data_IF_473453575696
#
_entry.id   IF_473453575696
#
_cell.length_a   1.000
_cell.length_b   1.000
_cell.length_c   1.000
_cell.angle_alpha   90.00
_cell.angle_beta   90.00
_cell.angle_gamma   90.00
#
_symmetry.space_group_name_H-M   'P 1'
#
loop_
_entity.id
_entity.type
_entity.pdbx_description
1 polymer ?
#
# COMPACT_ATOMS: atom_id res chain seq x y z
N UNK A 1 20.14 17.71 -18.71
CA UNK A 1 19.27 16.06 -19.19
C UNK A 1 19.04 15.13 -20.66
N UNK A 2 19.35 14.36 -20.60
CA UNK A 2 18.95 13.51 -22.36
C UNK A 2 17.73 13.00 -22.56
N UNK A 3 17.62 12.55 -21.29
CA UNK A 3 15.91 11.70 -21.13
C UNK A 3 15.21 11.82 -20.05
N UNK A 4 13.63 11.85 -19.77
CA UNK A 4 12.97 11.64 -18.58
C UNK A 4 12.23 10.73 -19.03
N UNK A 5 11.96 9.74 -18.31
CA UNK A 5 10.96 8.90 -18.02
C UNK A 5 10.02 8.56 -16.71
N UNK A 6 8.73 8.57 -17.14
CA UNK A 6 8.11 8.42 -16.46
C UNK A 6 7.42 7.00 -15.55
N UNK A 7 7.58 6.34 -14.56
CA UNK A 7 6.89 4.79 -14.44
C UNK A 7 5.85 5.21 -13.04
N UNK A 8 5.18 4.59 -12.95
CA UNK A 8 4.21 4.18 -11.76
C UNK A 8 4.79 4.03 -10.81
N UNK A 9 4.40 4.51 -9.33
CA UNK A 9 5.33 4.40 -8.25
C UNK A 9 3.96 4.06 -6.65
N UNK A 10 4.57 3.61 -5.74
CA UNK A 10 3.83 3.04 -5.31
C UNK A 10 3.13 2.20 -4.94
N UNK A 11 1.37 2.59 -5.03
CA UNK A 11 0.00 1.99 -4.94
C UNK A 11 0.23 2.10 -6.91
N UNK A 12 0.59 2.95 -7.41
CA UNK A 12 0.01 3.02 -9.14
C UNK A 12 1.11 1.64 -9.71
N UNK A 13 2.34 1.11 -9.08
CA UNK A 13 3.33 0.35 -9.27
C UNK A 13 2.46 -1.72 -8.96
N UNK A 14 1.91 -1.57 -7.81
CA UNK A 14 1.33 -2.56 -6.90
C UNK A 14 -0.07 -2.78 -8.77
N UNK A 15 -0.96 -2.17 -8.33
CA UNK A 15 -1.74 -1.72 -9.48
C UNK A 15 -1.57 -2.10 -11.30
N UNK A 16 -0.57 -1.87 -11.48
CA UNK A 16 0.48 -1.94 -12.98
C UNK A 16 0.99 -3.66 -12.63
N UNK A 17 1.83 -4.17 -11.49
CA UNK A 17 2.00 -5.31 -11.69
C UNK A 17 0.89 -6.99 -11.64
N UNK A 18 -0.44 -6.29 -11.35
CA UNK A 18 -1.85 -6.92 -11.23
C UNK A 18 -2.70 -7.36 -11.98
N UNK A 19 -2.58 -6.09 -13.11
CA UNK A 19 -3.01 -5.64 -14.42
C UNK A 19 -2.37 -6.61 -15.06
N UNK A 20 -1.08 -6.63 -14.90
CA UNK A 20 -0.15 -7.79 -16.16
C UNK A 20 -0.43 -9.34 -15.44
N UNK A 21 -0.84 -9.61 -14.27
CA UNK A 21 -0.99 -10.66 -14.27
C UNK A 21 -2.47 -11.22 -14.61
N UNK A 22 -3.29 -10.05 -14.89
CA UNK A 22 -4.45 -10.58 -15.74
C UNK A 22 -5.35 -9.89 -14.86
N UNK A 23 -5.43 -9.12 -13.83
CA UNK A 23 -6.15 -9.30 -12.78
C UNK A 23 -7.11 -7.68 -12.92
N UNK A 24 -8.34 -7.37 -13.01
CA UNK A 24 -9.14 -6.44 -13.27
C UNK A 24 -8.58 -5.04 -11.98
N UNK A 25 -8.16 -4.57 -12.29
CA UNK A 25 -7.77 -3.55 -11.43
C UNK A 25 -8.29 -1.58 -11.55
N UNK A 26 -9.17 -1.42 -10.13
CA UNK A 26 -9.36 0.00 -10.04
C UNK A 26 -8.31 0.28 -9.20
N UNK A 27 -7.50 1.70 -9.42
CA UNK A 27 -6.84 2.33 -8.73
C UNK A 27 -7.08 3.41 -8.26
N UNK A 28 -7.13 3.76 -6.40
CA UNK A 28 -7.62 4.50 -5.74
C UNK A 28 -6.39 5.78 -5.38
N UNK A 29 -6.88 6.66 -5.00
CA UNK A 29 -5.91 7.65 -3.98
C UNK A 29 -6.04 8.88 -4.30
N UNK A 30 -5.83 10.04 -3.56
CA UNK A 30 -5.63 11.49 -3.68
C UNK A 30 -4.18 11.61 -3.97
N UNK A 31 -4.28 12.62 -5.15
CA UNK A 31 -3.42 13.52 -5.94
C UNK A 31 -3.22 14.84 -6.10
N UNK A 32 -2.49 15.80 -5.82
CA UNK A 32 -2.83 17.27 -6.66
C UNK A 32 -3.78 16.88 -8.05
N UNK A 33 -4.34 18.62 -8.77
CA UNK A 33 -4.16 18.31 -9.90
C UNK A 33 -3.31 19.05 -10.85
N UNK A 34 -1.71 18.42 -10.83
CA UNK A 34 -1.02 18.85 -11.30
C UNK A 34 -0.33 18.81 -12.58
N UNK A 35 0.93 18.69 -12.98
CA UNK A 35 1.66 18.04 -14.41
C UNK A 35 1.94 16.39 -13.90
N UNK A 36 2.00 16.03 -12.77
CA UNK A 36 2.58 15.15 -12.00
C UNK A 36 1.48 14.02 -12.38
N UNK A 37 -0.02 14.55 -11.94
CA UNK A 37 -0.89 13.38 -11.88
C UNK A 37 -1.05 13.69 -13.81
N UNK A 38 -0.61 14.45 -14.64
CA UNK A 38 -0.87 14.62 -16.01
C UNK A 38 -0.08 13.83 -16.53
N UNK A 39 1.01 13.44 -16.03
CA UNK A 39 1.80 12.31 -16.72
C UNK A 39 1.64 11.06 -16.34
N UNK A 40 1.24 10.60 -14.78
CA UNK A 40 0.54 9.86 -14.19
C UNK A 40 -0.19 8.78 -15.31
N UNK A 41 -1.87 9.51 -15.54
CA UNK A 41 -2.40 9.32 -16.04
C UNK A 41 -1.86 8.90 -17.58
N UNK A 42 -1.10 9.81 -18.43
CA UNK A 42 -0.70 9.17 -19.78
C UNK A 42 0.37 7.14 -19.45
N UNK A 43 0.76 7.53 -18.55
CA UNK A 43 1.67 5.93 -18.65
C UNK A 43 0.68 5.02 -18.18
N UNK A 44 -0.53 5.14 -17.34
CA UNK A 44 -1.87 4.23 -17.02
C UNK A 44 -2.65 4.35 -18.23
N UNK A 45 -2.95 5.03 -18.98
CA UNK A 45 -3.33 4.60 -20.06
C UNK A 45 -3.11 3.67 -21.08
N UNK A 46 -1.61 3.04 -21.33
CA UNK A 46 -1.27 1.77 -21.77
C UNK A 46 -1.76 0.28 -21.01
N UNK A 47 -2.38 0.57 -20.09
CA UNK A 47 -2.57 -0.62 -19.07
C UNK A 47 -4.08 -0.63 -18.82
N UNK A 48 -4.69 -1.86 -18.18
CA UNK A 48 -6.55 -2.07 -18.25
C UNK A 48 -6.63 -1.54 -16.94
N UNK A 49 -5.69 -0.62 -16.32
CA UNK A 49 -6.28 -0.39 -15.00
C UNK A 49 -6.95 1.23 -14.88
N UNK A 50 -8.13 0.87 -14.30
CA UNK A 50 -9.29 1.98 -14.17
C UNK A 50 -8.56 2.77 -12.93
N UNK A 51 -8.24 4.62 -13.77
CA UNK A 51 -7.99 5.03 -12.16
C UNK A 51 -8.76 6.16 -11.58
N UNK A 52 -9.48 6.46 -10.93
CA UNK A 52 -10.18 7.35 -10.68
C UNK A 52 -9.84 7.87 -8.74
N UNK A 53 -8.66 9.10 -9.34
CA UNK A 53 -8.29 9.60 -8.00
C UNK A 53 -9.20 10.59 -7.42
N UNK A 54 -9.09 10.94 -5.99
CA UNK A 54 -9.58 12.16 -5.58
C UNK A 54 -8.21 13.31 -5.86
N UNK A 55 -8.95 13.98 -6.81
CA UNK A 55 -8.19 15.14 -6.64
C UNK A 55 -7.91 16.65 -5.42
N UNK A 56 -6.86 16.74 -5.17
CA UNK A 56 -6.87 18.12 -4.14
C UNK A 56 -5.98 18.75 -4.09
N UNK A 57 -6.71 20.14 -4.31
CA UNK A 57 -5.71 21.38 -4.86
C UNK A 57 -4.82 21.88 -3.79
N UNK A 58 -4.86 21.52 -2.66
CA UNK A 58 -3.82 21.87 -1.48
C UNK A 58 -2.25 20.80 -1.41
N UNK A 59 -2.14 20.26 -2.21
CA UNK A 59 -1.30 18.94 -2.07
C UNK A 59 -0.43 18.89 -3.56
N UNK A 60 0.43 18.21 -3.49
CA UNK A 60 1.26 17.84 -4.98
C UNK A 60 0.83 16.44 -5.21
N UNK A 61 1.13 15.87 -6.24
CA UNK A 61 0.88 14.52 -6.68
C UNK A 61 2.26 14.00 -6.33
N UNK A 62 2.76 12.85 -5.36
CA UNK A 62 4.17 12.38 -5.06
C UNK A 62 4.59 12.55 -6.17
N UNK A 63 6.17 12.63 -6.36
CA UNK A 63 7.19 12.48 -7.14
C UNK A 63 8.69 12.39 -6.74
N UNK A 64 8.74 10.94 -7.23
CA UNK A 64 10.18 10.65 -6.77
C UNK A 64 10.82 10.04 -7.92
N UNK A 65 11.58 11.27 -8.18
CA UNK A 65 12.96 11.74 -9.18
C UNK A 65 14.59 10.73 -8.66
N UNK A 66 14.69 10.20 -9.89
CA UNK A 66 16.28 9.54 -9.67
C UNK A 66 16.96 10.20 -10.97
N UNK A 67 17.93 10.39 -10.23
CA UNK A 67 19.19 11.49 -11.63
C UNK A 67 19.70 10.17 -11.86
N UNK A 68 19.74 9.98 -12.97
CA UNK A 68 20.88 8.61 -13.40
C UNK A 68 22.21 9.64 -14.19
N UNK A 69 23.44 9.16 -13.68
CA UNK A 69 24.49 9.69 -14.39
C UNK A 69 25.60 7.85 -14.66
N UNK A 70 26.29 7.98 -16.16
CA UNK A 70 27.03 6.59 -16.01
C UNK A 70 26.35 5.23 -15.33
N UNK A 71 25.16 5.22 -15.87
CA UNK A 71 24.26 3.84 -15.31
C UNK A 71 24.15 3.77 -13.51
N UNK A 72 24.48 4.73 -12.42
CA UNK A 72 24.53 4.58 -11.28
C UNK A 72 23.73 5.77 -11.32
N UNK A 73 22.69 5.40 -9.76
CA UNK A 73 21.93 6.91 -9.39
C UNK A 73 22.60 7.73 -8.66
N UNK A 74 22.86 8.52 -9.18
CA UNK A 74 23.39 9.50 -8.12
C UNK A 74 23.02 10.71 -7.08
N UNK A 75 21.30 10.65 -7.29
CA UNK A 75 20.65 11.51 -6.37
C UNK A 75 19.26 11.36 -6.85
N UNK A 76 18.52 11.26 -5.34
CA UNK A 76 17.26 10.89 -5.00
C UNK A 76 16.33 12.29 -4.34
N UNK A 77 15.28 12.64 -5.46
CA UNK A 77 14.44 14.56 -4.91
C UNK A 77 13.14 13.43 -5.20
N UNK A 78 12.80 13.53 -3.53
CA UNK A 78 11.33 13.17 -3.35
C UNK A 78 10.49 14.54 -2.85
N UNK A 79 9.50 14.83 -3.96
CA UNK A 79 8.94 15.75 -4.05
C UNK A 79 7.28 15.10 -3.41
N UNK A 80 6.94 15.74 -2.42
CA UNK A 80 5.88 14.91 -1.37
C UNK A 80 5.57 16.11 -0.75
N UNK A 81 4.39 16.18 -0.36
CA UNK A 81 3.66 17.06 0.89
C UNK A 81 3.02 15.36 1.75
N UNK A 82 3.02 16.31 3.35
CA UNK A 82 2.61 14.58 4.02
C UNK A 82 0.73 15.98 4.03
N UNK A 83 -0.13 14.74 3.81
CA UNK A 83 -1.24 14.96 3.00
C UNK A 83 -1.60 15.26 4.41
N UNK A 84 -2.54 16.72 4.32
CA UNK A 84 -3.01 17.37 5.30
C UNK A 84 -4.87 17.45 5.23
N UNK A 85 -5.46 16.68 3.69
CA UNK A 85 -6.50 16.73 3.19
C UNK A 85 -7.65 16.13 3.72
N UNK A 86 -8.55 17.38 3.88
CA UNK A 86 -9.99 16.40 4.61
C UNK A 86 -10.41 15.63 3.29
N UNK A 87 -9.68 15.14 2.31
CA UNK A 87 -10.45 14.35 0.89
C UNK A 87 -10.32 13.02 1.23
N UNK A 88 -9.87 12.13 2.87
CA UNK A 88 -10.03 11.04 2.78
C UNK A 88 -11.90 10.47 3.18
N UNK A 89 -12.63 11.17 3.50
CA UNK A 89 -14.01 10.80 3.34
C UNK A 89 -14.32 10.62 1.89
N UNK A 90 -13.90 11.54 1.11
CA UNK A 90 -14.69 11.71 -0.08
C UNK A 90 -13.38 10.46 -1.19
N UNK A 91 -12.50 9.79 -0.77
CA UNK A 91 -11.38 8.58 -0.70
C UNK A 91 -12.44 7.35 -0.73
N UNK A 92 -12.94 7.12 0.78
CA UNK A 92 -13.62 6.14 1.23
C UNK A 92 -15.00 5.74 0.52
N UNK A 93 -15.70 7.09 0.12
CA UNK A 93 -16.80 6.64 -0.39
C UNK A 93 -16.62 6.14 -1.95
N UNK A 94 -15.38 6.80 -2.47
CA UNK A 94 -15.27 6.06 -3.61
C UNK A 94 -14.56 4.68 -4.17
N UNK A 95 -13.91 4.25 -2.69
CA UNK A 95 -13.37 2.80 -2.34
C UNK A 95 -14.70 1.56 -1.77
N UNK A 96 -15.87 2.17 -1.24
CA UNK A 96 -17.00 1.88 -1.00
C UNK A 96 -17.75 1.34 -2.24
N UNK A 97 -18.15 2.31 -3.30
CA UNK A 97 -18.25 2.15 -4.40
C UNK A 97 -17.62 1.51 -5.22
N UNK A 98 -16.30 1.42 -5.47
CA UNK A 98 -16.21 0.36 -5.92
C UNK A 98 -15.73 -1.31 -5.19
N UNK A 99 -15.22 -1.01 -4.14
CA UNK A 99 -15.40 -2.37 -3.60
C UNK A 99 -16.71 -3.23 -3.66
N UNK A 100 -17.81 -2.92 -3.42
CA UNK A 100 -19.44 -3.67 -3.96
C UNK A 100 -19.18 -4.64 -5.24
N UNK A 101 -18.10 -4.58 -6.17
CA UNK A 101 -17.76 -5.21 -7.29
C UNK A 101 -16.62 -5.84 -7.47
N UNK A 102 -15.86 -6.01 -6.11
CA UNK A 102 -14.30 -6.45 -6.16
C UNK A 102 -14.56 -7.66 -4.81
N UNK A 103 -13.82 -8.64 -5.97
CA UNK A 103 -13.25 -9.54 -4.93
C UNK A 103 -11.70 -9.46 -3.50
N UNK A 104 -11.17 -8.37 -3.94
CA UNK A 104 -10.06 -7.99 -2.93
C UNK A 104 -10.10 -6.79 -2.92
N UNK A 105 -9.27 -6.35 -1.57
CA UNK A 105 -9.22 -4.86 -1.16
C UNK A 105 -7.42 -4.94 -1.02
N UNK A 106 -6.47 -4.29 -1.95
CA UNK A 106 -5.23 -3.85 -1.25
C UNK A 106 -5.30 -2.58 -1.03
N UNK A 107 -4.86 -2.18 0.16
CA UNK A 107 -4.39 -1.17 1.06
C UNK A 107 -3.03 -0.90 0.98
N UNK A 108 -2.10 -0.06 0.04
CA UNK A 108 -0.99 0.33 0.43
C UNK A 108 -0.84 1.23 0.81
N UNK A 109 -0.13 1.25 2.07
CA UNK A 109 -0.20 2.58 3.12
C UNK A 109 1.72 2.81 3.08
N UNK A 110 1.70 4.24 2.44
CA UNK A 110 2.88 4.80 2.15
C UNK A 110 3.30 5.99 3.42
N UNK A 111 2.27 5.85 4.85
CA UNK A 111 2.83 7.14 5.42
C UNK A 111 2.02 8.27 5.13
N UNK A 112 1.18 8.80 3.80
CA UNK A 112 1.17 9.83 3.81
C UNK A 112 -0.85 10.40 3.81
N UNK A 113 -1.17 9.98 5.15
CA UNK A 113 -2.13 10.23 5.24
C UNK A 113 -3.59 9.90 4.64
N UNK A 114 -3.02 9.24 3.67
CA UNK A 114 -4.43 8.62 3.05
C UNK A 114 -5.07 7.52 3.19
N UNK A 115 -4.64 6.52 3.69
CA UNK A 115 -4.94 5.12 4.21
C UNK A 115 -5.15 5.14 5.93
N UNK A 116 -4.49 5.53 6.62
CA UNK A 116 -4.16 5.87 8.04
C UNK A 116 -5.73 6.12 8.67
N UNK A 117 -6.38 7.07 8.04
CA UNK A 117 -7.46 7.34 8.32
C UNK A 117 -8.68 6.82 8.37
N UNK A 118 -8.64 6.17 7.29
CA UNK A 118 -10.15 5.26 6.28
C UNK A 118 -9.69 3.97 6.75
N UNK A 119 -8.51 3.54 6.63
CA UNK A 119 -8.30 1.88 6.95
C UNK A 119 -9.20 0.89 7.86
N UNK A 120 -9.62 1.14 8.63
CA UNK A 120 -10.84 0.57 10.12
C UNK A 120 -12.36 0.55 9.30
N UNK A 121 -12.28 2.24 8.52
CA UNK A 121 -13.70 1.52 7.77
C UNK A 121 -13.76 0.82 7.44
N UNK A 122 -12.63 1.01 6.03
CA UNK A 122 -12.65 0.22 4.97
C UNK A 122 -12.66 -1.14 5.35
N UNK A 123 -11.66 -1.81 6.35
CA UNK A 123 -11.44 -2.97 7.03
C UNK A 123 -12.99 -3.85 7.50
N UNK A 124 -13.91 -2.82 8.31
CA UNK A 124 -15.21 -3.28 8.80
C UNK A 124 -16.41 -2.89 7.69
N UNK A 125 -16.56 -2.55 6.44
CA UNK A 125 -17.13 -2.72 5.16
C UNK A 125 -17.12 -3.80 4.76
N UNK A 126 -15.55 -3.91 3.99
CA UNK A 126 -15.00 -5.30 4.03
C UNK A 126 -15.73 -6.60 4.34
N UNK A 127 -15.55 -6.43 5.95
CA UNK A 127 -15.88 -8.07 6.26
C UNK A 127 -17.37 -8.07 6.25
N UNK A 128 -17.87 -6.82 6.34
CA UNK A 128 -20.02 -7.03 6.31
C UNK A 128 -19.75 -7.60 5.07
N UNK A 129 -19.02 -7.41 4.06
CA UNK A 129 -19.65 -7.70 2.40
C UNK A 129 -18.91 -8.90 2.27
N UNK A 130 -17.85 -9.50 3.26
CA UNK A 130 -16.88 -10.72 2.79
C UNK A 130 -16.04 -10.41 1.84
N UNK A 131 -15.29 -9.32 1.54
CA UNK A 131 -14.28 -8.91 0.67
C UNK A 131 -12.98 -8.77 1.49
N UNK A 132 -12.25 -9.72 1.19
CA UNK A 132 -10.50 -9.49 1.60
C UNK A 132 -10.01 -8.42 1.53
N UNK A 133 -9.62 -8.39 3.01
CA UNK A 133 -8.64 -6.53 2.96
C UNK A 133 -6.87 -6.71 3.06
N UNK A 134 -6.46 -6.47 2.07
CA UNK A 134 -4.71 -7.04 2.22
C UNK A 134 -4.36 -5.98 2.29
N UNK A 135 -3.12 -5.27 3.45
CA UNK A 135 -2.39 -4.17 3.43
C UNK A 135 -1.00 -4.47 3.61
N UNK A 136 -0.58 -4.12 2.75
CA UNK A 136 0.39 -3.31 2.94
C UNK A 136 1.34 -2.22 3.65
N UNK A 137 1.85 -2.73 4.97
CA UNK A 137 1.53 -1.29 5.68
C UNK A 137 3.30 -0.29 5.87
N UNK A 138 2.64 0.92 6.56
CA UNK A 138 3.63 1.64 6.97
C UNK A 138 3.51 2.32 8.38
N UNK A 139 4.57 2.40 8.85
CA UNK A 139 4.92 3.44 10.29
C UNK A 139 4.80 2.12 11.55
N UNK A 140 4.71 2.58 12.49
CA UNK A 140 5.22 2.28 14.19
C UNK A 140 3.29 1.24 14.96
N UNK A 141 2.39 2.11 14.33
CA UNK A 141 1.05 1.82 14.58
C UNK A 141 0.62 1.05 13.45
N UNK A 142 -0.49 -0.22 14.20
CA UNK A 142 -0.84 -0.59 13.17
C UNK A 142 -2.37 -1.42 13.62
N UNK A 143 -2.89 -0.66 14.64
CA UNK A 143 -3.93 -0.58 15.56
C UNK A 143 -5.13 -0.65 14.59
N UNK A 144 -5.06 0.43 13.45
CA UNK A 144 -5.93 0.61 12.02
C UNK A 144 -6.30 -0.31 11.58
N UNK A 145 -5.38 -1.46 11.57
CA UNK A 145 -5.22 -2.93 10.55
C UNK A 145 -6.36 -3.78 10.93
N UNK A 146 -6.63 -3.77 12.52
CA UNK A 146 -6.99 -5.18 13.05
C UNK A 146 -8.29 -5.39 11.86
N UNK A 147 -8.65 -6.87 12.55
CA UNK A 147 -9.14 -7.48 11.57
C UNK A 147 -9.59 -7.53 10.25
N UNK A 148 -8.00 -7.00 9.63
CA UNK A 148 -8.02 -7.23 8.08
C UNK A 148 -7.77 -8.91 7.67
N UNK A 149 -7.98 -8.90 6.36
CA UNK A 149 -7.54 -10.62 6.21
C UNK A 149 -6.10 -10.64 6.13
N UNK A 150 -4.84 -10.03 5.46
CA UNK A 150 -3.74 -9.97 5.73
C UNK A 150 -2.95 -8.93 5.95
N UNK A 151 -2.09 -8.46 6.62
CA UNK A 151 -1.05 -8.05 6.81
C UNK A 151 0.50 -8.24 6.12
N UNK A 152 1.07 -7.36 5.78
CA UNK A 152 2.34 -7.87 5.02
C UNK A 152 3.29 -6.92 5.25
N UNK A 153 4.24 -7.22 6.27
CA UNK A 153 5.31 -6.19 6.72
C UNK A 153 6.40 -6.71 5.84
N UNK A 154 8.16 -5.95 6.04
CA UNK A 154 9.11 -6.33 5.73
C UNK A 154 9.44 -6.54 7.43
N UNK A 155 10.51 -6.90 7.46
CA UNK A 155 11.44 -7.45 8.72
C UNK A 155 11.41 -5.69 9.43
N UNK A 156 11.96 -4.82 8.64
CA UNK A 156 12.34 -3.84 9.05
C UNK A 156 10.99 -3.26 10.63
N UNK A 157 9.60 -3.30 9.24
CA UNK A 157 8.86 -2.84 9.29
C UNK A 157 8.19 -3.60 10.72
N UNK A 158 8.33 -4.88 10.52
CA UNK A 158 7.96 -5.78 11.78
C UNK A 158 8.34 -5.44 13.25
N UNK A 159 10.03 -5.53 13.14
CA UNK A 159 10.75 -5.07 13.77
C UNK A 159 10.66 -3.62 15.01
N UNK A 160 10.27 -3.09 14.38
CA UNK A 160 9.75 -1.52 14.46
C UNK A 160 8.71 -1.63 15.45
N UNK A 161 7.40 -2.47 15.33
CA UNK A 161 6.63 -2.85 16.04
C UNK A 161 6.94 -3.83 17.08
N UNK A 162 7.24 -4.64 16.63
CA UNK A 162 7.29 -6.39 17.79
C UNK A 162 9.31 -6.17 18.46
N UNK A 163 9.90 -5.41 18.34
CA UNK A 163 11.12 -5.45 18.58
C UNK A 163 12.29 -6.29 17.41
N UNK A 164 13.37 -6.01 17.58
CA UNK A 164 14.66 -6.72 16.86
C UNK A 164 14.50 -8.31 16.86
N UNK A 165 14.42 -9.01 15.82
CA UNK A 165 14.09 -10.56 15.49
C UNK A 165 15.71 -10.88 16.33
N UNK A 166 15.59 -11.93 17.22
CA UNK A 166 16.83 -12.77 18.26
C UNK A 166 17.15 -13.69 16.98
N UNK A 167 16.08 -14.60 16.47
CA UNK A 167 16.37 -15.74 16.19
C UNK A 167 15.35 -16.19 16.00
N UNK A 168 15.20 -17.16 15.02
CA UNK A 168 13.61 -18.07 14.32
C UNK A 168 12.51 -18.45 14.91
N UNK A 169 12.51 -18.77 16.08
CA UNK A 169 12.20 -19.33 17.48
C UNK A 169 11.12 -18.09 18.21
N UNK A 170 12.04 -16.69 18.13
CA UNK A 170 11.29 -15.69 18.53
C UNK A 170 10.56 -14.93 17.76
N UNK A 171 11.10 -14.91 16.11
CA UNK A 171 10.12 -14.56 15.36
C UNK A 171 8.89 -15.52 14.72
N UNK A 172 8.72 -16.79 15.36
CA UNK A 172 7.38 -16.95 15.06
C UNK A 172 6.52 -16.62 16.32
N UNK A 173 7.31 -16.37 17.38
CA UNK A 173 6.52 -15.86 18.75
C UNK A 173 5.93 -14.62 18.12
N UNK A 174 6.68 -13.66 17.96
CA UNK A 174 6.49 -12.38 17.45
C UNK A 174 5.32 -12.37 16.47
N UNK A 175 5.57 -13.15 15.48
CA UNK A 175 4.81 -13.04 14.12
C UNK A 175 3.63 -14.01 15.03
N UNK A 176 3.13 -15.03 15.67
CA UNK A 176 2.02 -14.94 15.96
C UNK A 176 0.78 -14.52 17.36
N UNK A 177 2.25 -13.46 17.94
CA UNK A 177 1.37 -12.59 18.91
C UNK A 177 0.91 -11.44 18.43
N UNK A 178 1.66 -10.84 17.05
CA UNK A 178 1.32 -9.76 15.95
C UNK A 178 -0.38 -10.23 15.21
N UNK A 179 -0.58 -11.25 15.01
CA UNK A 179 -1.51 -11.99 14.20
C UNK A 179 -2.69 -12.11 15.24
N UNK A 180 -2.06 -12.26 16.31
CA UNK A 180 -3.34 -12.77 17.45
C UNK A 180 -3.45 -11.08 17.92
N UNK A 181 -2.69 -9.92 18.14
CA UNK A 181 -3.17 -8.84 18.79
C UNK A 181 -3.93 -8.16 17.69
N UNK A 182 -4.00 -8.29 16.24
CA UNK A 182 -4.86 -7.68 15.42
C UNK A 182 -5.34 -8.16 14.83
N UNK A 183 -5.74 -9.18 15.44
CA UNK A 183 -7.39 -10.23 14.91
C UNK A 183 -6.99 -10.38 13.47
N UNK A 184 -5.86 -10.94 12.68
CA UNK A 184 -5.84 -10.89 11.29
C UNK A 184 -6.10 -12.82 10.73
N UNK A 185 -6.71 -13.14 9.72
CA UNK A 185 -6.71 -14.60 9.13
C UNK A 185 -5.20 -14.50 9.36
N UNK A 186 -4.13 -13.72 8.09
CA UNK A 186 -3.38 -14.10 7.40
C UNK A 186 -2.12 -13.17 8.34
N UNK A 187 -0.58 -13.40 8.44
CA UNK A 187 0.51 -12.09 8.19
C UNK A 187 1.48 -12.96 7.54
N UNK A 188 1.75 -11.91 6.88
CA UNK A 188 2.69 -12.55 6.29
C UNK A 188 4.35 -11.75 5.90
N UNK A 189 5.24 -11.93 6.75
CA UNK A 189 6.41 -11.44 6.84
C UNK A 189 7.34 -11.72 5.80
N UNK A 190 7.51 -10.61 5.36
CA UNK A 190 9.08 -10.63 4.18
C UNK A 190 10.48 -10.70 4.70
N UNK A 191 11.03 -10.97 4.48
CA UNK A 191 12.76 -11.37 4.92
C UNK A 191 13.94 -10.97 3.91
N UNK A 192 13.23 -9.86 2.99
CA UNK A 192 14.23 -9.87 1.84
C UNK A 192 14.72 -11.45 0.82
N UNK A 193 16.04 -11.19 1.01
CA UNK A 193 17.06 -12.21 0.16
C UNK A 193 16.87 -13.47 1.26
N UNK A 194 15.80 -13.49 2.40
CA UNK A 194 16.10 -14.74 3.00
C UNK A 194 14.22 -15.49 3.23
N UNK A 195 13.50 -15.05 2.08
CA UNK A 195 12.65 -15.40 1.44
C UNK A 195 11.26 -14.42 2.30
N UNK A 196 10.21 -15.40 2.82
CA UNK A 196 8.79 -14.63 3.46
C UNK A 196 8.35 -16.01 4.81
N UNK A 197 7.89 -15.74 5.85
CA UNK A 197 7.13 -16.62 6.50
C UNK A 197 5.71 -15.85 6.66
N UNK A 198 5.02 -17.16 5.68
CA UNK A 198 3.31 -17.04 6.29
C UNK A 198 2.99 -17.48 7.76
N UNK A 199 2.39 -16.84 8.38
CA UNK A 199 1.18 -17.29 9.77
C UNK A 199 0.04 -17.18 8.96
N UNK A 200 -0.56 -18.63 9.06
CA UNK A 200 -2.00 -18.96 8.82
C UNK A 200 -3.00 -18.80 9.99
N UNK A 201 -4.35 -19.56 9.87
CA UNK A 201 -5.00 -20.13 11.02
C UNK A 201 -4.36 -21.67 11.64
N UNK A 202 -3.36 -22.33 11.23
CA UNK A 202 -3.58 -23.69 11.88
C UNK A 202 -1.33 -23.55 11.54
N UNK A 203 -1.00 -23.00 10.35
CA UNK A 203 0.23 -23.09 10.75
C UNK A 203 1.39 -22.06 10.10
N UNK A 204 2.26 -21.79 9.56
CA UNK A 204 3.23 -21.53 9.98
C UNK A 204 4.70 -22.46 8.83
N UNK A 205 4.73 -21.32 7.44
CA UNK A 205 5.15 -21.45 6.28
C UNK A 205 6.20 -20.57 5.83
#
# INVERSE_FOLDING_TARGET
>A
IKKIIYKPGGASNVAQNLSALGSNVTLLGITGDDNELRELIKVLRHTDIKFDPVKDLSIRTTLKSRIIGNDQQLMRLDHEDRNKSDMQGELLKRVIKYAKNSDLIILSDYDKGSVKFIAADIISFANKNNIKVIIDPKGTDYSMYKNAYMVKPNELEFSMIMGKIKNKKDMIAKGKKLKKDLQLDTLLLTLGKNGMVLFSKDSVL
#
